data_IF_134772005526
#
_entry.id   IF_134772005526
#
_cell.length_a   1.000
_cell.length_b   1.000
_cell.length_c   1.000
_cell.angle_alpha   90.00
_cell.angle_beta   90.00
_cell.angle_gamma   90.00
#
_symmetry.space_group_name_H-M   'P 1'
#
loop_
_entity.id
_entity.type
_entity.pdbx_description
1 polymer ?
#
# COMPACT_ATOMS: atom_id res chain seq x y z
N UNK A 1 19.63 -13.21 13.51
CA UNK A 1 20.02 -12.77 14.49
C UNK A 1 21.76 -13.08 14.79
N UNK A 2 22.27 -11.84 15.24
CA UNK A 2 23.77 -11.54 15.29
C UNK A 2 24.51 -11.69 16.56
N UNK A 3 25.92 -12.40 16.77
CA UNK A 3 25.94 -12.82 18.09
C UNK A 3 26.34 -11.02 18.60
N UNK A 4 27.01 -9.76 17.85
CA UNK A 4 27.25 -9.13 18.43
C UNK A 4 26.31 -7.81 18.77
N UNK A 5 25.57 -7.31 20.20
CA UNK A 5 24.06 -6.72 20.30
C UNK A 5 24.37 -5.56 19.83
N UNK A 6 24.13 -5.21 18.37
CA UNK A 6 24.00 -3.79 17.26
C UNK A 6 22.51 -4.36 16.99
N UNK A 7 21.80 -3.47 16.09
CA UNK A 7 20.77 -3.81 14.83
C UNK A 7 21.76 -2.74 13.59
N UNK A 8 21.54 -3.94 12.29
CA UNK A 8 21.99 -3.41 11.09
C UNK A 8 21.25 -4.30 10.21
N UNK A 9 21.16 -3.09 9.24
CA UNK A 9 19.69 -2.87 8.40
C UNK A 9 19.87 -2.96 7.03
N UNK A 10 19.85 -3.36 6.12
CA UNK A 10 20.22 -3.55 4.74
C UNK A 10 18.60 -3.14 4.01
N UNK A 11 18.92 -2.51 2.98
CA UNK A 11 17.79 -2.35 1.96
C UNK A 11 18.37 -2.97 0.54
N UNK A 12 17.90 -4.16 0.30
CA UNK A 12 18.38 -4.67 -1.17
C UNK A 12 19.03 -4.12 -2.42
N UNK A 13 16.93 -3.52 -2.24
CA UNK A 13 16.98 -2.46 -3.63
C UNK A 13 17.50 -1.05 -3.56
N UNK A 14 17.74 -0.89 -2.43
CA UNK A 14 18.97 0.41 -2.93
C UNK A 14 20.61 0.31 -2.70
N UNK A 15 20.60 -0.64 -2.35
CA UNK A 15 22.02 -0.88 -2.25
C UNK A 15 22.70 -0.39 -0.86
N UNK A 16 22.09 -0.27 0.44
CA UNK A 16 22.62 0.53 1.53
C UNK A 16 22.83 -0.03 2.83
N UNK A 17 23.26 0.25 3.18
CA UNK A 17 23.02 -0.72 4.93
C UNK A 17 23.81 0.35 5.93
N UNK A 18 23.06 0.09 7.05
CA UNK A 18 23.14 0.86 7.89
C UNK A 18 23.58 0.11 9.39
N UNK A 19 24.69 0.15 10.37
CA UNK A 19 24.63 -0.02 11.75
C UNK A 19 24.36 0.91 12.99
N UNK A 20 23.73 0.48 13.53
CA UNK A 20 22.71 0.65 14.95
C UNK A 20 23.41 0.52 16.23
N UNK A 21 23.99 1.50 16.87
CA UNK A 21 24.80 0.81 18.59
C UNK A 21 23.83 1.63 19.26
N UNK A 22 23.20 2.86 19.62
CA UNK A 22 22.33 3.61 20.12
C UNK A 22 21.36 3.78 20.42
N UNK A 23 20.63 4.15 20.75
CA UNK A 23 19.36 4.58 21.23
C UNK A 23 19.11 6.39 20.16
N UNK A 24 19.96 7.15 20.34
CA UNK A 24 20.42 7.83 19.73
C UNK A 24 20.18 7.84 17.80
N UNK A 25 20.66 7.03 17.92
CA UNK A 25 21.14 6.74 16.46
C UNK A 25 19.65 5.38 16.10
N UNK A 26 19.20 5.13 16.95
CA UNK A 26 18.18 4.38 16.78
C UNK A 26 16.71 5.52 16.77
N UNK A 27 17.10 6.36 17.55
CA UNK A 27 15.72 7.24 17.14
C UNK A 27 15.94 8.24 16.48
N UNK A 28 17.46 8.75 15.81
CA UNK A 28 17.46 9.83 15.00
C UNK A 28 16.37 10.08 13.88
N UNK A 29 15.72 11.04 14.01
CA UNK A 29 14.85 11.37 12.59
C UNK A 29 15.32 11.81 11.69
N UNK A 30 15.90 10.42 10.72
CA UNK A 30 16.01 10.74 9.47
C UNK A 30 14.91 10.90 8.81
N UNK A 31 14.18 12.22 8.04
CA UNK A 31 13.12 12.28 7.45
C UNK A 31 13.20 11.19 6.57
N UNK A 32 11.83 10.32 6.32
CA UNK A 32 11.61 9.55 5.13
C UNK A 32 13.06 8.51 4.05
N UNK A 33 14.27 8.30 5.27
CA UNK A 33 15.39 8.00 4.50
C UNK A 33 15.45 6.51 4.38
N UNK A 34 16.42 5.45 3.99
CA UNK A 34 16.16 4.40 3.67
C UNK A 34 15.52 3.54 4.75
N UNK A 35 16.10 3.41 5.89
CA UNK A 35 15.60 2.93 7.06
C UNK A 35 14.64 3.21 8.14
N UNK A 36 13.91 4.28 8.04
CA UNK A 36 12.63 4.74 8.74
C UNK A 36 12.28 4.06 9.16
N UNK A 37 11.43 2.95 8.04
CA UNK A 37 10.63 2.16 8.31
C UNK A 37 10.90 0.88 9.47
N UNK A 38 12.47 0.34 8.87
CA UNK A 38 12.48 -0.44 10.44
C UNK A 38 13.55 0.29 11.39
N UNK A 39 13.89 1.46 11.49
CA UNK A 39 13.65 1.87 12.62
C UNK A 39 12.51 2.53 13.35
N UNK A 40 11.85 2.87 13.13
CA UNK A 40 10.12 3.46 13.53
C UNK A 40 9.66 1.52 14.21
N UNK A 41 9.66 0.95 13.38
CA UNK A 41 9.15 -0.43 13.27
C UNK A 41 10.02 -1.13 14.86
N UNK A 42 11.25 -0.95 15.06
CA UNK A 42 12.18 -1.76 16.02
C UNK A 42 11.73 -1.04 17.17
N UNK A 43 11.37 0.81 17.44
CA UNK A 43 11.27 1.63 18.33
C UNK A 43 9.77 0.91 19.09
N UNK A 44 8.79 0.65 17.91
CA UNK A 44 7.40 0.09 18.10
C UNK A 44 7.52 -1.39 19.41
N UNK A 45 8.57 -2.14 18.71
CA UNK A 45 8.43 -3.43 19.30
C UNK A 45 9.43 -3.31 20.79
N UNK A 46 9.97 -1.92 20.89
CA UNK A 46 9.95 -1.71 22.33
C UNK A 46 11.57 -1.89 22.67
N UNK A 47 12.58 -1.56 21.36
CA UNK A 47 13.90 -1.25 21.40
C UNK A 47 13.81 0.49 21.52
N UNK A 48 12.73 1.21 21.90
CA UNK A 48 12.85 2.32 22.27
C UNK A 48 12.76 2.84 23.58
N UNK A 49 13.17 3.35 24.39
CA UNK A 49 12.91 3.52 25.90
C UNK A 49 11.49 3.97 26.00
N UNK A 50 10.86 5.05 25.12
CA UNK A 50 9.69 5.63 25.36
C UNK A 50 8.19 4.78 24.78
N UNK A 51 8.76 3.41 23.97
CA UNK A 51 8.13 2.56 24.11
C UNK A 51 8.22 1.14 25.43
N UNK A 52 9.23 0.88 25.73
CA UNK A 52 9.40 0.18 26.43
C UNK A 52 9.09 0.39 27.93
N UNK A 53 8.41 -0.88 28.80
CA UNK A 53 8.49 -0.78 30.20
C UNK A 53 9.70 -0.49 31.40
N UNK A 54 10.50 -1.79 30.49
CA UNK A 54 11.53 -2.13 31.44
C UNK A 54 12.89 -1.88 30.43
N UNK A 55 12.77 -0.38 29.85
CA UNK A 55 14.17 -0.80 29.00
C UNK A 55 15.40 -0.35 29.85
N UNK A 56 16.71 -1.02 29.21
CA UNK A 56 17.63 -1.32 29.86
C UNK A 56 18.25 0.40 29.29
N UNK A 57 19.92 0.57 30.18
CA UNK A 57 20.30 1.56 29.92
C UNK A 57 20.83 1.77 28.72
N UNK A 58 21.54 0.96 28.19
CA UNK A 58 22.01 0.69 26.58
C UNK A 58 21.09 0.17 25.61
N UNK A 59 20.96 1.10 24.14
CA UNK A 59 20.48 -0.74 23.66
C UNK A 59 21.33 -1.49 23.58
N UNK A 60 22.23 -1.99 23.76
CA UNK A 60 23.23 -2.95 23.63
C UNK A 60 22.57 -4.08 24.59
N UNK A 61 22.20 -3.17 25.81
CA UNK A 61 21.89 -4.10 27.21
C UNK A 61 20.75 -4.79 26.64
N UNK A 62 19.60 -3.62 26.00
CA UNK A 62 18.11 -4.26 25.70
C UNK A 62 18.22 -5.15 24.55
N UNK A 63 18.98 -5.73 23.65
CA UNK A 63 19.72 -6.11 22.86
C UNK A 63 19.89 -7.87 23.04
N UNK A 64 21.12 -7.35 24.37
CA UNK A 64 21.39 -8.86 24.90
C UNK A 64 20.56 -9.12 26.00
N UNK A 65 19.80 -8.80 26.07
CA UNK A 65 18.49 -9.37 27.53
C UNK A 65 17.66 -9.63 26.42
N UNK A 66 16.82 -9.33 25.62
CA UNK A 66 16.13 -9.49 25.30
C UNK A 66 16.36 -10.08 23.73
N UNK A 67 17.18 -10.12 23.04
CA UNK A 67 17.49 -11.46 22.07
C UNK A 67 18.70 -12.29 21.95
N UNK A 68 19.17 -12.46 23.06
CA UNK A 68 20.38 -12.79 23.96
C UNK A 68 21.85 -12.02 22.32
N UNK A 69 21.63 -11.26 21.63
CA UNK A 69 22.42 -10.65 20.76
C UNK A 69 21.83 -9.57 19.96
N UNK A 70 22.41 -9.63 18.22
CA UNK A 70 21.63 -8.37 18.20
C UNK A 70 21.00 -8.87 16.76
N UNK A 71 20.53 -7.59 16.09
CA UNK A 71 19.33 -7.95 14.96
C UNK A 71 19.70 -7.46 13.67
N UNK A 72 19.56 -8.05 13.14
CA UNK A 72 19.64 -8.31 11.28
C UNK A 72 18.47 -8.18 10.68
N UNK A 73 18.22 -6.84 9.95
CA UNK A 73 16.90 -7.16 8.95
C UNK A 73 17.63 -6.41 7.66
N UNK A 74 17.15 -7.52 6.81
CA UNK A 74 16.98 -6.93 5.16
C UNK A 74 16.01 -6.30 4.75
N UNK A 75 15.95 -5.38 4.07
CA UNK A 75 14.45 -5.40 2.89
C UNK A 75 14.78 -5.22 1.61
N UNK A 76 13.82 -5.66 0.84
CA UNK A 76 13.60 -5.63 -0.22
C UNK A 76 12.37 -5.30 -0.71
N UNK A 77 12.36 -3.77 -1.43
CA UNK A 77 10.86 -3.46 -1.90
C UNK A 77 10.80 -3.64 -3.29
N UNK A 78 10.41 -4.59 -4.36
CA UNK A 78 10.57 -4.69 -5.57
C UNK A 78 9.33 -3.95 -6.33
N UNK A 79 8.54 -2.91 -5.71
CA UNK A 79 7.46 -2.41 -6.20
C UNK A 79 8.15 -0.49 -6.03
N UNK A 80 8.01 0.24 -7.44
CA UNK A 80 8.72 1.34 -7.27
C UNK A 80 8.10 2.53 -5.74
N UNK A 81 8.64 3.30 -5.63
CA UNK A 81 7.74 4.18 -4.52
C UNK A 81 7.22 5.23 -5.04
N UNK A 82 5.80 5.66 -4.64
CA UNK A 82 4.73 6.35 -5.39
C UNK A 82 3.98 5.77 -6.46
N UNK A 83 4.17 4.50 -6.56
CA UNK A 83 3.36 3.44 -7.22
C UNK A 83 1.87 3.23 -7.11
N UNK A 84 1.54 4.14 -6.09
CA UNK A 84 -0.34 3.84 -6.13
C UNK A 84 -0.11 2.41 -5.26
N UNK A 85 0.35 1.65 -5.04
CA UNK A 85 -0.38 0.32 -4.52
C UNK A 85 0.22 0.13 -2.81
N UNK A 86 0.59 1.40 -2.22
CA UNK A 86 0.84 1.17 -0.79
C UNK A 86 1.88 0.75 -0.67
N UNK A 87 2.85 0.50 -1.13
CA UNK A 87 4.48 0.06 -0.99
C UNK A 87 4.66 -0.08 0.60
N UNK A 88 4.96 1.49 1.02
CA UNK A 88 5.36 2.00 2.26
C UNK A 88 4.52 1.33 3.48
N UNK A 89 3.38 1.41 3.04
CA UNK A 89 2.34 0.59 4.29
C UNK A 89 2.62 -0.52 4.38
N UNK A 90 2.49 -1.65 3.22
CA UNK A 90 2.57 -2.95 3.14
C UNK A 90 4.19 -3.23 3.65
N UNK A 91 5.12 -2.41 3.67
CA UNK A 91 6.50 -3.10 3.96
C UNK A 91 6.62 -2.34 5.55
N UNK A 92 5.79 -1.70 5.92
CA UNK A 92 5.68 -1.11 7.66
C UNK A 92 5.22 -2.61 8.07
N UNK A 93 4.33 -3.05 7.32
CA UNK A 93 3.47 -4.15 8.18
C UNK A 93 3.92 -5.13 8.03
N UNK A 94 4.58 -5.70 7.25
CA UNK A 94 5.81 -6.32 7.00
C UNK A 94 6.87 -6.80 7.48
N UNK A 95 7.70 -5.25 7.78
CA UNK A 95 8.60 -5.58 9.09
C UNK A 95 8.16 -5.57 10.99
N UNK A 96 6.79 -4.76 11.02
CA UNK A 96 6.44 -5.37 12.29
C UNK A 96 5.90 -6.97 12.15
N UNK A 97 5.61 -7.20 11.58
CA UNK A 97 5.24 -8.91 11.45
C UNK A 97 6.14 -9.33 12.14
N UNK A 98 7.46 -9.07 10.98
CA UNK A 98 8.43 -10.27 11.23
C UNK A 98 9.18 -9.73 12.55
N UNK A 99 9.67 -8.78 13.03
CA UNK A 99 10.07 -8.18 14.61
C UNK A 99 8.70 -8.61 15.15
N UNK A 100 7.68 -8.55 15.35
CA UNK A 100 6.32 -9.32 16.49
C UNK A 100 6.67 -10.43 16.51
N UNK A 101 6.99 -11.15 15.31
CA UNK A 101 7.70 -13.05 15.51
C UNK A 101 8.36 -13.07 16.12
N UNK A 102 9.38 -12.55 15.76
CA UNK A 102 11.20 -12.35 16.21
C UNK A 102 11.09 -12.19 17.41
N UNK A 103 10.50 -11.15 18.27
CA UNK A 103 10.35 -11.12 19.70
C UNK A 103 9.55 -11.59 20.14
N UNK A 104 8.35 -12.73 19.71
CA UNK A 104 7.25 -13.26 20.52
C UNK A 104 6.34 -12.06 21.05
N UNK A 105 6.16 -11.14 20.41
CA UNK A 105 5.16 -9.88 20.66
C UNK A 105 3.77 -10.45 20.85
N UNK A 106 3.52 -11.99 20.23
CA UNK A 106 2.08 -12.06 20.08
C UNK A 106 1.04 -11.01 19.30
N UNK A 107 1.45 -10.55 18.21
CA UNK A 107 0.84 -9.43 17.91
C UNK A 107 -0.32 -10.08 16.91
N UNK A 108 -1.44 -9.61 16.68
CA UNK A 108 -2.33 -10.11 16.24
C UNK A 108 -2.47 -9.69 14.27
N UNK A 109 -3.43 -10.17 13.89
CA UNK A 109 -3.24 -9.11 12.13
C UNK A 109 -3.91 -7.53 12.58
N UNK A 110 -4.44 -7.64 13.20
CA UNK A 110 -5.91 -6.26 13.62
C UNK A 110 -4.44 -5.37 14.84
N UNK A 111 -3.86 -5.87 15.35
CA UNK A 111 -2.52 -5.38 16.26
C UNK A 111 -1.58 -4.60 14.95
N UNK A 112 -1.49 -5.51 14.04
CA UNK A 112 -0.46 -4.71 12.81
C UNK A 112 -0.65 -3.90 12.10
N UNK A 113 -2.33 -4.05 12.13
CA UNK A 113 -3.24 -2.67 11.07
C UNK A 113 -3.06 -2.00 12.16
N UNK A 114 -3.53 -1.42 13.29
CA UNK A 114 -3.33 -0.44 14.39
C UNK A 114 -1.39 -0.19 14.42
N UNK A 115 -0.68 -1.20 14.34
CA UNK A 115 0.72 -0.54 14.62
C UNK A 115 1.29 -0.10 13.29
N UNK A 116 1.40 -0.21 12.20
CA UNK A 116 1.36 0.04 11.04
C UNK A 116 0.91 1.82 10.79
N UNK A 117 -0.56 2.23 11.27
CA UNK A 117 -0.97 3.23 11.21
C UNK A 117 -0.21 3.86 12.53
N UNK A 118 0.06 3.50 13.18
CA UNK A 118 0.93 4.77 14.29
C UNK A 118 2.35 4.73 13.50
N UNK A 119 2.93 3.19 13.25
CA UNK A 119 4.51 3.66 12.31
C UNK A 119 4.11 4.93 11.19
N UNK A 120 3.65 4.79 10.73
CA UNK A 120 3.09 5.68 9.92
C UNK A 120 2.86 7.43 10.11
N UNK A 121 2.84 7.51 11.16
CA UNK A 121 2.30 8.70 12.11
C UNK A 121 3.52 8.95 12.07
N UNK A 122 4.20 8.42 13.48
CA UNK A 122 5.42 8.28 13.74
C UNK A 122 6.40 9.40 12.51
N UNK A 123 6.53 8.85 10.98
CA UNK A 123 7.10 8.85 9.86
C UNK A 123 6.32 10.00 9.27
N UNK A 124 5.38 10.73 10.13
CA UNK A 124 4.27 11.66 9.27
C UNK A 124 4.08 11.79 7.74
N UNK A 125 4.21 10.46 7.56
CA UNK A 125 3.69 9.95 5.99
C UNK A 125 1.99 10.53 5.94
N UNK A 126 0.96 10.60 7.00
CA UNK A 126 -0.22 11.21 6.78
C UNK A 126 -0.94 10.07 5.84
N UNK A 127 -0.91 9.05 6.02
CA UNK A 127 -1.72 7.45 5.32
C UNK A 127 -2.82 7.46 6.55
N UNK A 128 -3.78 6.46 5.84
CA UNK A 128 -4.50 5.74 6.59
C UNK A 128 -4.61 4.81 6.80
N UNK A 129 -5.32 3.45 6.93
CA UNK A 129 -5.56 1.93 7.48
C UNK A 129 -5.47 1.16 6.02
N UNK A 130 -5.69 1.78 5.11
CA UNK A 130 -6.02 0.97 3.94
C UNK A 130 -4.95 0.29 3.25
N UNK A 131 -4.32 0.84 3.39
CA UNK A 131 -2.95 0.16 2.46
C UNK A 131 -2.58 -1.20 2.96
N UNK A 132 -2.15 -0.46 4.43
CA UNK A 132 -1.70 -2.38 5.34
C UNK A 132 -2.67 -3.09 5.45
N UNK A 133 -4.12 -2.88 5.83
CA UNK A 133 -5.33 -3.66 5.83
C UNK A 133 -5.43 -4.49 4.13
N UNK A 134 -5.39 -3.66 3.09
CA UNK A 134 -5.44 -4.34 1.55
C UNK A 134 -3.86 -5.43 1.69
N UNK A 135 -2.87 -5.11 2.14
CA UNK A 135 -1.52 -5.69 2.08
C UNK A 135 -1.13 -6.75 2.79
N UNK A 136 -2.03 -6.98 4.09
CA UNK A 136 -1.76 -8.38 4.77
C UNK A 136 -2.71 -8.75 5.24
N UNK A 137 -4.00 -8.55 5.00
CA UNK A 137 -5.78 -9.36 4.45
C UNK A 137 -5.57 -9.86 2.93
N UNK A 138 -5.63 -11.38 2.79
CA UNK A 138 -5.55 -12.00 1.62
C UNK A 138 -6.55 -11.80 1.01
N UNK A 139 -7.02 -12.52 -0.63
CA UNK A 139 -8.15 -12.35 -1.32
C UNK A 139 -8.84 -10.91 -1.68
N UNK A 140 -9.35 -11.22 -2.37
CA UNK A 140 -10.63 -10.17 -2.63
C UNK A 140 -11.42 -9.86 -0.93
N UNK A 141 -11.77 -8.44 -0.97
CA UNK A 141 -12.35 -8.13 0.57
C UNK A 141 -12.38 -6.46 0.58
N UNK A 142 -13.79 -6.19 1.94
CA UNK A 142 -13.73 -4.88 1.78
C UNK A 142 -13.45 -4.63 3.44
N UNK A 143 -12.73 -3.36 3.45
CA UNK A 143 -12.42 -3.07 4.63
C UNK A 143 -13.36 -1.30 5.27
N UNK A 144 -14.23 -2.17 6.09
CA UNK A 144 -15.05 -1.10 6.92
C UNK A 144 -14.33 -0.08 8.34
N UNK A 145 -14.47 0.91 8.63
CA UNK A 145 -14.72 1.40 9.57
C UNK A 145 -15.63 2.35 10.44
N UNK A 146 -16.13 2.37 11.93
CA UNK A 146 -16.72 3.21 12.65
C UNK A 146 -16.61 4.49 12.52
N UNK A 147 -17.08 5.58 12.57
CA UNK A 147 -16.85 7.24 13.08
C UNK A 147 -15.93 7.21 14.24
N UNK A 148 -15.31 8.37 14.15
CA UNK A 148 -14.67 8.69 15.49
C UNK A 148 -12.92 8.76 15.28
N UNK A 149 -12.25 9.11 16.08
CA UNK A 149 -10.51 9.04 16.51
C UNK A 149 -9.90 7.93 16.28
N UNK A 150 -10.61 6.86 17.01
CA UNK A 150 -10.17 5.32 17.14
C UNK A 150 -10.57 4.85 15.93
N UNK A 151 -9.80 4.10 15.26
CA UNK A 151 -10.12 3.93 13.75
C UNK A 151 -9.86 2.36 13.44
N UNK A 152 -10.68 1.13 13.66
CA UNK A 152 -10.94 -0.41 13.84
C UNK A 152 -11.32 -0.82 13.09
N UNK A 153 -10.25 -1.07 12.13
CA UNK A 153 -10.74 -1.41 10.16
C UNK A 153 -11.43 -2.92 10.56
N UNK A 154 -13.13 -3.55 9.80
CA UNK A 154 -13.32 -4.60 10.33
C UNK A 154 -13.13 -5.55 8.71
N UNK A 155 -12.51 -6.53 8.45
CA UNK A 155 -12.28 -6.78 7.21
C UNK A 155 -13.14 -8.27 7.03
N UNK A 156 -14.05 -7.75 6.09
CA UNK A 156 -14.84 -9.05 5.27
C UNK A 156 -14.47 -9.24 3.76
N UNK A 157 -13.86 -10.77 3.97
CA UNK A 157 -13.56 -11.27 2.91
C UNK A 157 -14.98 -11.77 1.72
N UNK A 158 -14.28 -11.26 0.34
CA UNK A 158 -15.16 -11.53 -0.75
C UNK A 158 -15.07 -12.70 -1.20
N UNK A 159 -16.36 -13.46 -2.59
CA UNK A 159 -15.69 -14.15 -2.88
C UNK A 159 -14.78 -14.23 -4.41
N UNK A 160 -13.38 -14.67 -4.67
CA UNK A 160 -12.34 -14.62 -5.47
C UNK A 160 -13.12 -14.88 -7.12
N UNK A 161 -14.32 -16.15 -7.25
CA UNK A 161 -14.19 -16.71 -8.61
C UNK A 161 -14.05 -15.52 -9.87
N UNK A 162 -15.37 -14.50 -9.86
CA UNK A 162 -15.14 -13.13 -10.29
C UNK A 162 -13.70 -12.22 -11.33
N UNK A 163 -12.61 -12.75 -10.15
CA UNK A 163 -11.54 -11.87 -10.09
C UNK A 163 -10.20 -13.14 -10.82
N UNK A 164 -10.46 -14.13 -10.08
CA UNK A 164 -9.72 -15.16 -10.41
C UNK A 164 -9.70 -15.29 -12.34
N UNK A 165 -10.96 -15.78 -13.07
CA UNK A 165 -11.81 -15.76 -14.05
C UNK A 165 -10.94 -14.06 -14.70
N UNK A 166 -10.82 -12.90 -14.37
CA UNK A 166 -10.76 -11.75 -14.92
C UNK A 166 -9.27 -11.84 -15.33
N UNK A 167 -8.37 -12.46 -14.25
CA UNK A 167 -7.02 -12.58 -14.21
C UNK A 167 -6.32 -13.80 -14.91
N UNK A 168 -7.08 -14.84 -14.72
CA UNK A 168 -6.30 -16.01 -15.73
C UNK A 168 -6.98 -15.88 -16.93
N UNK A 169 -8.17 -15.37 -17.38
CA UNK A 169 -8.44 -15.22 -18.59
C UNK A 169 -7.35 -14.15 -19.39
N UNK A 170 -6.97 -13.55 -18.68
CA UNK A 170 -5.73 -12.13 -18.92
C UNK A 170 -6.53 -10.88 -19.26
N UNK A 171 -7.91 -10.77 -19.43
CA UNK A 171 -8.71 -9.36 -19.46
C UNK A 171 -8.21 -8.79 -17.96
N UNK A 172 -7.80 -9.02 -17.39
CA UNK A 172 -7.62 -7.56 -16.37
C UNK A 172 -5.79 -7.91 -16.27
N UNK A 173 -5.48 -6.44 -16.72
CA UNK A 173 -4.27 -5.65 -16.86
C UNK A 173 -3.87 -4.69 -15.68
N UNK A 174 -2.36 -5.05 -15.18
CA UNK A 174 -2.07 -3.96 -14.44
C UNK A 174 -0.77 -3.30 -15.35
N UNK A 175 -0.99 -2.34 -15.32
CA UNK A 175 -0.20 -1.29 -16.21
C UNK A 175 0.82 -0.32 -15.09
N UNK A 176 1.88 -0.56 -14.92
CA UNK A 176 2.82 0.78 -14.30
C UNK A 176 2.85 1.55 -15.47
N UNK A 177 2.77 2.61 -15.28
CA UNK A 177 2.67 3.85 -16.51
C UNK A 177 4.11 4.46 -16.04
N UNK A 178 5.01 4.29 -15.43
CA UNK A 178 6.45 5.22 -15.09
C UNK A 178 6.69 6.30 -14.80
N UNK A 179 5.07 6.78 -14.48
CA UNK A 179 4.84 8.47 -13.73
C UNK A 179 4.75 8.48 -11.99
N UNK A 180 5.58 8.54 -12.25
CA UNK A 180 5.40 8.68 -10.12
C UNK A 180 5.12 10.34 -10.03
N UNK A 181 4.32 10.07 -8.97
CA UNK A 181 3.84 11.38 -7.92
C UNK A 181 3.39 11.53 -6.13
N UNK A 182 4.36 12.44 -5.94
CA UNK A 182 3.77 12.16 -4.17
C UNK A 182 2.14 12.17 -4.41
N UNK A 183 1.84 11.35 -3.75
CA UNK A 183 0.52 11.17 -3.11
C UNK A 183 0.35 12.14 -1.89
N UNK A 184 1.14 12.08 -1.24
CA UNK A 184 1.01 13.02 -0.40
C UNK A 184 -0.13 14.82 -0.50
N UNK A 185 0.54 15.32 -1.78
CA UNK A 185 0.23 16.53 -2.07
C UNK A 185 -1.13 16.50 -2.23
N UNK A 186 -1.77 15.03 -3.21
CA UNK A 186 -3.08 14.87 -3.57
C UNK A 186 -4.61 15.23 -2.12
N UNK A 187 -3.75 13.91 -1.04
CA UNK A 187 -4.27 13.71 0.26
C UNK A 187 -4.60 15.07 0.71
N UNK A 188 -3.28 15.84 0.89
CA UNK A 188 -3.60 16.99 1.76
C UNK A 188 -4.33 18.30 1.19
N UNK A 189 -4.93 17.99 -0.07
CA UNK A 189 -5.23 19.25 -0.93
C UNK A 189 -7.16 18.59 -0.26
N UNK A 190 -7.54 17.10 -0.42
CA UNK A 190 -8.92 16.45 -0.19
C UNK A 190 -9.41 17.11 1.04
N UNK A 191 -7.80 16.63 2.18
CA UNK A 191 -8.01 16.59 3.92
C UNK A 191 -8.03 18.13 3.94
N UNK A 192 -7.71 18.52 3.32
CA UNK A 192 -7.83 20.51 3.32
C UNK A 192 -9.30 20.78 3.21
N UNK A 193 -9.94 20.27 1.88
CA UNK A 193 -11.36 20.81 1.64
C UNK A 193 -12.14 20.14 2.68
N UNK A 194 -12.12 19.12 3.24
CA UNK A 194 -12.83 18.66 4.26
C UNK A 194 -13.56 19.50 5.73
N UNK A 195 -12.14 19.96 5.63
CA UNK A 195 -11.26 20.57 7.40
C UNK A 195 -12.57 21.92 7.07
N UNK A 196 -12.45 22.61 5.66
CA UNK A 196 -12.67 23.64 5.47
C UNK A 196 -14.04 23.78 5.08
N UNK A 197 -15.16 23.01 5.24
CA UNK A 197 -16.32 22.41 4.91
C UNK A 197 -17.06 22.18 3.99
N UNK A 198 -16.17 22.00 2.73
CA UNK A 198 -16.51 22.01 1.18
C UNK A 198 -17.66 20.60 1.20
N UNK A 199 -18.98 21.30 0.55
CA UNK A 199 -20.39 20.24 0.78
C UNK A 199 -19.61 19.70 -0.64
N UNK A 200 -19.19 20.00 -1.26
CA UNK A 200 -18.90 18.93 -2.70
C UNK A 200 -17.66 17.80 -2.27
N UNK A 201 -16.83 18.09 -1.69
CA UNK A 201 -15.56 17.06 -1.50
C UNK A 201 -16.30 16.43 -0.34
N UNK A 202 -17.34 16.25 0.28
CA UNK A 202 -18.17 15.08 1.41
C UNK A 202 -19.45 14.55 0.45
N UNK A 203 -19.99 15.35 -0.42
CA UNK A 203 -20.54 14.46 -1.06
C UNK A 203 -19.70 13.47 -2.25
N UNK A 204 -19.17 13.86 -2.24
CA UNK A 204 -18.38 12.88 -3.64
C UNK A 204 -17.40 11.66 -2.85
N UNK A 205 -17.36 11.94 -1.26
CA UNK A 205 -16.75 10.56 -0.75
C UNK A 205 -17.74 10.20 -0.20
N UNK A 206 -18.88 10.63 -0.01
CA UNK A 206 -19.71 9.94 0.15
C UNK A 206 -20.32 8.63 -0.88
N UNK A 207 -20.52 9.39 -2.15
CA UNK A 207 -20.26 9.07 -3.53
C UNK A 207 -19.31 7.90 -3.46
N UNK A 208 -18.09 7.95 -3.40
CA UNK A 208 -16.76 6.75 -3.37
C UNK A 208 -17.32 5.72 -2.00
N UNK A 209 -18.05 6.14 -1.12
CA UNK A 209 -17.97 5.09 -0.21
C UNK A 209 -19.52 4.24 -0.72
N UNK A 210 -20.67 4.43 -1.53
CA UNK A 210 -21.69 4.02 -1.92
C UNK A 210 -21.52 3.02 -3.31
N UNK A 211 -20.41 3.55 -3.78
CA UNK A 211 -19.96 3.04 -5.00
C UNK A 211 -19.00 1.72 -4.42
N UNK A 212 -18.29 1.71 -2.93
CA UNK A 212 -17.38 0.13 -2.94
C UNK A 212 -18.34 -0.69 -2.52
N UNK A 213 -19.79 -0.18 -1.83
CA UNK A 213 -20.69 -1.48 -1.53
C UNK A 213 -20.97 -1.59 -2.39
N UNK A 214 -21.70 -1.15 -3.87
CA UNK A 214 -21.88 -1.13 -5.11
C UNK A 214 -20.94 -2.13 -5.62
N UNK A 215 -19.58 -1.80 -5.92
CA UNK A 215 -18.42 -3.12 -6.30
C UNK A 215 -18.42 -4.30 -5.36
N UNK A 216 -18.80 -4.04 -4.25
CA UNK A 216 -19.17 -5.21 -3.35
C UNK A 216 -19.94 -6.08 -3.68
N UNK A 217 -21.29 -5.89 -3.70
CA UNK A 217 -22.08 -6.39 -4.28
C UNK A 217 -22.11 -6.77 -5.73
N UNK A 218 -21.45 -6.48 -6.13
CA UNK A 218 -21.45 -6.70 -8.09
C UNK A 218 -20.26 -8.04 -8.14
N UNK A 219 -19.04 -8.29 -6.66
CA UNK A 219 -18.26 -9.00 -6.77
C UNK A 219 -19.23 -10.28 -5.84
N UNK A 220 -20.00 -9.99 -5.21
CA UNK A 220 -20.39 -11.47 -4.21
C UNK A 220 -21.54 -11.35 -4.91
N UNK A 221 -21.64 -11.32 -6.29
CA UNK A 221 -22.98 -11.88 -7.39
C UNK A 221 -22.28 -12.42 -8.93
N UNK A 222 -20.87 -12.25 -9.03
CA UNK A 222 -20.38 -12.60 -10.00
C UNK A 222 -20.95 -11.48 -10.78
N UNK A 223 -21.03 -10.59 -10.46
CA UNK A 223 -21.69 -9.67 -11.73
C UNK A 223 -20.33 -8.84 -12.14
N UNK A 224 -20.29 -9.16 -13.78
CA UNK A 224 -18.54 -8.56 -14.04
C UNK A 224 -19.52 -7.01 -15.02
N UNK A 225 -20.85 -6.76 -14.90
CA UNK A 225 -21.41 -5.64 -15.90
C UNK A 225 -21.06 -4.44 -14.40
N UNK A 226 -21.40 -4.85 -13.33
CA UNK A 226 -21.49 -4.27 -12.66
C UNK A 226 -20.36 -3.99 -11.74
N UNK A 227 -19.09 -4.64 -11.93
CA UNK A 227 -17.78 -4.25 -11.39
C UNK A 227 -17.21 -3.70 -12.51
N UNK A 228 -17.39 -3.37 -13.76
CA UNK A 228 -17.19 -3.09 -15.04
C UNK A 228 -17.63 -1.31 -14.71
N UNK A 229 -18.81 -0.83 -14.21
CA UNK A 229 -19.63 0.26 -13.60
C UNK A 229 -18.98 0.95 -12.68
N UNK A 230 -18.84 -0.32 -11.77
CA UNK A 230 -18.46 0.74 -10.33
C UNK A 230 -16.83 1.09 -10.72
N UNK A 231 -15.90 0.70 -11.86
CA UNK A 231 -14.71 0.81 -11.75
C UNK A 231 -14.48 2.06 -12.61
N UNK A 232 -15.18 2.32 -13.41
CA UNK A 232 -15.84 3.69 -14.72
C UNK A 232 -15.83 4.60 -13.60
N UNK A 233 -17.55 4.62 -12.62
CA UNK A 233 -17.85 5.22 -11.34
C UNK A 233 -16.55 6.10 -10.46
N UNK A 234 -15.93 4.71 -9.65
CA UNK A 234 -14.55 5.15 -9.18
C UNK A 234 -13.77 6.26 -9.71
N UNK A 235 -13.46 6.16 -11.15
CA UNK A 235 -12.62 6.89 -11.95
C UNK A 235 -13.08 8.13 -11.79
N UNK A 236 -14.00 8.39 -12.38
CA UNK A 236 -15.07 9.62 -12.72
C UNK A 236 -14.89 10.29 -11.09
N UNK A 237 -15.42 9.63 -10.27
CA UNK A 237 -15.29 10.24 -8.87
C UNK A 237 -13.99 10.49 -8.10
N UNK A 238 -12.90 10.02 -8.24
CA UNK A 238 -11.66 10.17 -7.87
C UNK A 238 -11.07 11.69 -8.99
N UNK A 239 -11.43 11.74 -9.87
CA UNK A 239 -10.95 12.96 -11.26
C UNK A 239 -12.16 13.90 -10.93
N UNK A 240 -13.16 13.78 -10.07
CA UNK A 240 -13.97 15.25 -9.67
C UNK A 240 -13.83 15.39 -8.33
N UNK A 241 -13.17 14.57 -7.38
CA UNK A 241 -12.79 14.95 -6.13
C UNK A 241 -11.38 15.78 -6.34
N UNK A 242 -10.13 15.02 -6.93
CA UNK A 242 -8.65 16.22 -7.62
C UNK A 242 -8.58 15.91 -8.67
N UNK A 243 -8.35 17.11 -9.20
CA UNK A 243 -7.79 17.69 -10.73
C UNK A 243 -6.76 17.09 -11.37
N UNK A 244 -5.48 17.05 -10.01
CA UNK A 244 -4.23 16.45 -9.80
C UNK A 244 -4.54 14.65 -9.93
N UNK A 245 -5.29 14.08 -9.67
CA UNK A 245 -5.78 12.49 -10.11
C UNK A 245 -5.73 12.38 -11.44
N UNK A 246 -5.71 13.11 -12.67
CA UNK A 246 -5.14 12.81 -14.13
C UNK A 246 -4.56 13.99 -14.53
N UNK A 247 -3.19 13.69 -14.50
CA UNK A 247 -2.08 14.36 -14.90
C UNK A 247 -2.16 14.47 -16.78
N UNK A 248 -1.59 15.16 -17.06
CA UNK A 248 -2.05 14.85 -19.11
C UNK A 248 -0.60 14.03 -19.56
N UNK A 249 0.24 13.54 -18.91
CA UNK A 249 1.02 12.81 -18.43
C UNK A 249 0.50 10.95 -18.76
N UNK A 250 -0.84 10.73 -18.45
CA UNK A 250 -1.09 9.79 -18.11
C UNK A 250 -3.01 9.71 -19.75
N UNK A 251 -2.78 10.93 -20.11
CA UNK A 251 -3.71 10.83 -21.33
C UNK A 251 -3.16 9.82 -22.37
N UNK A 252 -2.33 9.94 -22.71
CA UNK A 252 -1.65 8.47 -24.02
C UNK A 252 -2.05 7.48 -23.28
N UNK A 253 -1.89 6.94 -22.05
CA UNK A 253 -2.09 5.50 -21.82
C UNK A 253 -3.89 5.61 -22.09
N UNK A 254 -4.71 6.44 -21.65
CA UNK A 254 -5.94 5.91 -21.73
C UNK A 254 -7.14 6.36 -23.11
N UNK A 255 -6.34 6.92 -23.90
CA UNK A 255 -6.51 7.03 -25.07
C UNK A 255 -6.26 5.76 -26.03
N UNK A 256 -5.07 5.14 -25.62
CA UNK A 256 -4.93 3.44 -26.24
C UNK A 256 -5.94 2.65 -25.58
N UNK A 257 -6.30 2.62 -24.13
CA UNK A 257 -7.63 2.00 -23.21
C UNK A 257 -9.00 2.40 -24.11
N UNK A 258 -9.33 3.61 -24.25
CA UNK A 258 -10.91 3.75 -24.79
C UNK A 258 -11.05 3.62 -26.29
N UNK A 259 -10.01 3.42 -26.82
CA UNK A 259 -10.09 2.88 -28.70
C UNK A 259 -10.15 1.37 -28.53
N UNK A 260 -10.14 1.01 -27.46
CA UNK A 260 -10.25 -0.96 -27.05
C UNK A 260 -11.48 -1.25 -26.58
N UNK A 261 -12.37 0.25 -25.91
CA UNK A 261 -13.54 -0.20 -25.20
C UNK A 261 -12.94 -0.74 -23.36
N UNK A 262 -11.59 -0.66 -23.30
CA UNK A 262 -11.41 -0.90 -21.43
C UNK A 262 -12.08 -0.07 -20.79
N UNK A 263 -11.97 -0.83 -19.41
CA UNK A 263 -12.75 0.66 -18.15
C UNK A 263 -11.37 0.09 -17.32
N UNK A 264 -11.05 1.52 -16.95
CA UNK A 264 -9.43 1.66 -15.90
C UNK A 264 -9.95 2.71 -15.16
N UNK A 265 -9.12 2.38 -14.23
CA UNK A 265 -8.67 3.52 -13.42
C UNK A 265 -7.02 3.64 -12.73
N UNK A 266 -6.29 4.37 -12.34
CA UNK A 266 -5.58 4.75 -11.46
C UNK A 266 -5.65 3.95 -9.94
N UNK A 267 -4.71 3.46 -9.63
CA UNK A 267 -4.72 3.43 -8.39
C UNK A 267 -4.10 3.78 -7.16
N UNK A 268 -4.73 3.94 -6.37
CA UNK A 268 -4.52 4.61 -5.03
C UNK A 268 -4.79 6.58 -5.25
N UNK A 269 -4.26 7.51 -5.16
CA UNK A 269 -5.13 8.59 -4.57
C UNK A 269 -4.83 9.14 -6.37
N UNK A 270 -4.20 8.47 -7.27
CA UNK A 270 -3.88 8.61 -8.56
C UNK A 270 -2.59 9.59 -9.00
N UNK A 271 -2.54 10.76 -9.86
CA UNK A 271 -1.20 11.10 -10.40
C UNK A 271 -0.03 10.28 -10.96
N UNK A 272 -0.45 9.41 -10.71
CA UNK A 272 0.74 8.34 -11.89
C UNK A 272 0.39 6.82 -10.84
N UNK A 273 1.47 5.94 -11.81
CA UNK A 273 1.67 4.47 -10.87
C UNK A 273 0.95 3.89 -11.54
N UNK A 274 0.43 2.88 -10.83
CA UNK A 274 -0.61 1.42 -11.79
C UNK A 274 -1.75 2.14 -12.05
N UNK A 275 -2.18 1.65 -13.51
CA UNK A 275 -3.53 1.68 -13.62
C UNK A 275 -3.78 0.17 -13.76
N UNK A 276 -5.40 0.03 -12.90
CA UNK A 276 -5.99 -1.35 -13.29
C UNK A 276 -6.88 -1.07 -14.62
N UNK A 277 -7.35 -1.81 -15.48
CA UNK A 277 -7.63 -2.02 -16.86
C UNK A 277 -8.51 -3.16 -17.21
N UNK A 278 -9.56 -3.62 -17.17
CA UNK A 278 -10.58 -4.50 -17.50
C UNK A 278 -11.04 -4.26 -19.03
N UNK A 279 -9.74 -5.10 -19.85
CA UNK A 279 -10.37 -5.40 -21.06
C UNK A 279 -12.18 -5.90 -21.42
N UNK A 280 -12.75 -5.39 -22.92
CA UNK A 280 -14.00 -6.75 -23.02
C UNK A 280 -13.66 -8.01 -23.28
N UNK A 281 -12.38 -8.16 -23.90
CA UNK A 281 -12.58 -9.66 -24.24
C UNK A 281 -10.71 -9.82 -24.20
N UNK A 282 -10.08 -10.96 -24.14
CA UNK A 282 -8.70 -11.56 -24.10
C UNK A 282 -7.94 -10.76 -25.54
N UNK A 283 -8.46 -10.77 -26.51
CA UNK A 283 -8.61 -10.01 -27.83
C UNK A 283 -7.98 -8.81 -27.97
N UNK A 284 -8.91 -7.78 -26.99
CA UNK A 284 -8.48 -6.51 -26.98
C UNK A 284 -8.08 -6.52 -25.59
N UNK A 285 -6.99 -7.27 -24.92
CA UNK A 285 -6.25 -6.91 -23.46
C UNK A 285 -5.01 -7.11 -24.41
N UNK A 286 -4.92 -8.29 -25.52
CA UNK A 286 -3.69 -8.18 -26.08
C UNK A 286 -3.61 -7.18 -26.42
N UNK A 287 -4.23 -6.70 -27.98
CA UNK A 287 -4.07 -5.80 -28.68
C UNK A 287 -3.39 -3.91 -27.60
N UNK A 288 -4.17 -4.39 -26.79
CA UNK A 288 -4.15 -3.00 -25.84
C UNK A 288 -2.73 -3.65 -25.28
N UNK A 289 -1.89 -4.45 -24.90
CA UNK A 289 -0.66 -4.39 -24.90
C UNK A 289 0.59 -4.59 -25.59
N UNK A 290 0.07 -5.02 -26.86
CA UNK A 290 0.99 -4.92 -27.69
C UNK A 290 1.18 -3.46 -28.53
N UNK A 291 -0.02 -2.91 -28.40
CA UNK A 291 -0.22 -1.10 -29.04
C UNK A 291 0.88 -0.25 -28.44
N UNK A 292 0.46 -0.38 -26.58
CA UNK A 292 1.25 0.38 -25.69
C UNK A 292 2.56 -0.46 -25.56
N UNK A 293 3.49 -1.33 -25.68
CA UNK A 293 4.39 -1.63 -25.92
C UNK A 293 5.61 -1.64 -26.90
N UNK A 294 4.74 -1.42 -28.64
CA UNK A 294 5.32 -1.12 -29.30
C UNK A 294 6.04 0.86 -29.64
N UNK A 295 4.48 0.89 -28.73
CA UNK A 295 5.36 2.96 -28.85
C UNK A 295 4.52 2.99 -27.48
N UNK A 296 5.56 2.87 -26.17
CA UNK A 296 5.15 3.28 -24.54
C UNK A 296 5.02 4.93 -24.78
N UNK A 297 4.20 5.12 -24.19
CA UNK A 297 4.05 6.78 -23.24
C UNK A 297 5.26 7.46 -22.48
N UNK A 298 5.55 5.90 -22.27
CA UNK A 298 6.40 6.53 -21.07
C UNK A 298 7.49 5.49 -21.14
N UNK A 299 9.31 5.92 -20.97
CA UNK A 299 9.64 4.56 -21.43
C UNK A 299 10.16 3.89 -19.62
N UNK A 300 9.23 3.82 -18.91
CA UNK A 300 9.56 3.23 -17.91
C UNK A 300 7.94 2.25 -17.74
N UNK A 301 7.50 2.32 -18.56
CA UNK A 301 5.94 1.72 -18.52
C UNK A 301 6.15 0.41 -18.47
N UNK A 302 5.19 -0.68 -18.15
CA UNK A 302 5.64 -1.92 -17.67
C UNK A 302 4.43 -2.59 -17.61
N UNK A 303 3.68 -3.72 -17.91
CA UNK A 303 2.45 -4.77 -17.31
C UNK A 303 3.44 -5.86 -16.45
N UNK A 304 2.60 -5.77 -15.35
CA UNK A 304 2.69 -6.51 -14.38
C UNK A 304 1.59 -7.89 -14.64
N UNK A 305 1.69 -8.67 -14.08
CA UNK A 305 0.38 -9.65 -13.89
C UNK A 305 0.38 -10.24 -12.78
N UNK A 306 -1.01 -9.48 -12.78
CA UNK A 306 -2.20 -9.38 -11.85
C UNK A 306 -2.50 -10.72 -10.71
N UNK A 307 -2.37 -10.86 -9.62
CA UNK A 307 -2.91 -12.25 -8.79
C UNK A 307 -3.50 -11.59 -7.46
N UNK A 308 -4.51 -12.32 -6.88
CA UNK A 308 -4.83 -12.99 -5.39
C UNK A 308 -3.89 -12.77 -4.76
N UNK A 309 -3.54 -11.64 -3.46
CA UNK A 309 -2.54 -11.55 -2.68
C UNK A 309 -2.96 -12.92 -1.83
N UNK A 310 -1.67 -13.27 -1.01
CA UNK A 310 -2.17 -14.32 0.05
C UNK A 310 -2.17 -13.90 1.39
N UNK A 311 -1.90 -12.40 1.39
CA UNK A 311 -1.01 -11.74 2.61
C UNK A 311 -0.15 -11.88 3.27
N UNK A 312 -0.02 -11.19 4.44
CA UNK A 312 1.24 -11.39 5.18
C UNK A 312 1.54 -12.96 5.21
N UNK A 313 2.51 -13.33 4.94
CA UNK A 313 3.55 -14.21 5.10
C UNK A 313 4.31 -14.35 6.32
N UNK A 314 4.67 -15.18 7.04
CA UNK A 314 6.24 -15.11 7.85
C UNK A 314 5.86 -16.53 8.05
N UNK A 315 7.68 -16.73 7.87
CA UNK A 315 8.34 -18.35 7.55
C UNK A 315 9.64 -18.28 8.56
N UNK A 316 10.01 -19.37 9.13
CA UNK A 316 10.90 -19.36 9.73
C UNK A 316 11.78 -20.82 9.34
N UNK A 317 13.25 -20.73 9.07
CA UNK A 317 13.83 -21.27 8.99
C UNK A 317 15.19 -21.95 9.68
#
# INVERSE_FOLDING_TARGET
MRAEPCVVLHSIDLGVSERIETYEQLCASSELGPFSIPRAALRLAGFDPRFAADAAPTLREQLSRRMGGGIEISTLAAIPKGSGLGTSSILAATVLGVIGDLCALGWSREDLFARTTVLEQLLGSGGGWQDQVGGLAPGAKIATTGPGLRQEPAVRYLPDGLLRDLFDSGRALLLYTGVTRVARSILGEIVRSIFLGERRSAAIIEDIARNADFATDAIQRADEAGLREAIRRSWDLNRALDAGTFPDSIRPFTDVLDRHGAVYKLLGAGGGGFLLILAPDAASASAIRSEILAAPPNPGARFVTPSLSRGLQITRS
#
